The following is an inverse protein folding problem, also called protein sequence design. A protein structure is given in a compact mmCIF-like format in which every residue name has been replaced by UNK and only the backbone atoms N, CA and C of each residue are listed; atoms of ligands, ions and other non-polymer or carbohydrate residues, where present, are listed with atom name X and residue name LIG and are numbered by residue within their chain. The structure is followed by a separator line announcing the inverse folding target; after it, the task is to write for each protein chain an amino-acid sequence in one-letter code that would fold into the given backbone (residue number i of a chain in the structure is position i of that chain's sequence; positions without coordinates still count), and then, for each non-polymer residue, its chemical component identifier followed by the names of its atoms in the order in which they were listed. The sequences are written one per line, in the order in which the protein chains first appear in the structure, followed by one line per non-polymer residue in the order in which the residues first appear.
data_IF_231391745022
#
_entry.id   IF_231391745022
#
_cell.length_a   1.000
_cell.length_b   1.000
_cell.length_c   1.000
_cell.angle_alpha   90.00
_cell.angle_beta   90.00
_cell.angle_gamma   90.00
#
_symmetry.space_group_name_H-M   'P 1'
#
loop_
_entity.id
_entity.type
_entity.pdbx_description
1 polymer ?
#
# COMPACT_ATOMS: atom_id res chain seq x y z
N UNK A 1 -9.80 1.89 0.21
CA UNK A 1 -8.77 3.09 0.94
C UNK A 1 -8.54 4.41 -0.37
N UNK A 2 -8.98 5.70 0.07
CA UNK A 2 -8.16 6.59 -0.59
C UNK A 2 -7.42 7.90 -0.05
N UNK A 3 -7.13 7.10 1.24
CA UNK A 3 -6.13 8.05 2.56
C UNK A 3 -5.34 7.03 3.16
N UNK A 4 -4.01 7.21 3.11
CA UNK A 4 -3.29 6.17 4.30
C UNK A 4 -2.40 7.69 4.89
N UNK A 5 -1.45 7.23 5.91
CA UNK A 5 -0.60 7.96 6.88
C UNK A 5 0.30 7.19 6.91
N UNK A 6 1.89 7.81 6.95
CA UNK A 6 2.64 7.29 7.29
C UNK A 6 3.66 8.34 8.04
N UNK A 7 3.26 7.83 9.41
CA UNK A 7 3.80 9.21 10.67
C UNK A 7 5.01 8.18 10.96
N UNK A 8 6.07 8.32 10.54
CA UNK A 8 7.24 7.88 10.94
C UNK A 8 8.46 8.73 9.99
N UNK A 9 9.70 8.89 10.58
CA UNK A 9 10.70 9.08 9.76
C UNK A 9 11.30 8.07 9.24
N UNK A 10 12.27 8.40 7.60
CA UNK A 10 13.05 7.69 7.21
C UNK A 10 13.83 6.36 7.41
N UNK A 11 14.40 7.06 8.60
CA UNK A 11 14.98 5.83 9.37
C UNK A 11 14.33 4.55 10.64
N UNK A 12 13.47 5.28 11.03
CA UNK A 12 12.09 4.32 11.60
C UNK A 12 11.76 3.28 10.35
N UNK A 13 11.68 3.57 9.57
CA UNK A 13 10.47 3.17 8.33
C UNK A 13 11.44 2.06 7.55
N UNK A 14 12.71 2.38 7.46
CA UNK A 14 13.74 1.98 7.19
C UNK A 14 14.04 0.42 7.85
N UNK A 15 14.49 0.93 9.33
CA UNK A 15 14.80 -0.02 10.18
C UNK A 15 13.31 -1.13 10.25
N UNK A 16 12.28 -0.67 10.55
CA UNK A 16 10.63 -1.36 10.39
C UNK A 16 10.46 -2.57 9.19
N UNK A 17 11.36 -2.36 8.07
CA UNK A 17 11.35 -2.76 6.95
C UNK A 17 12.30 -3.50 6.52
N UNK A 18 13.25 -3.15 7.43
CA UNK A 18 14.64 -3.86 6.87
C UNK A 18 15.13 -3.08 5.18
N UNK A 19 15.29 -2.16 5.39
CA UNK A 19 15.41 -1.49 4.16
C UNK A 19 16.64 -0.56 4.48
N UNK A 20 17.19 0.19 3.71
CA UNK A 20 18.19 1.41 3.44
C UNK A 20 17.69 2.64 3.18
N UNK A 21 17.23 3.63 3.93
CA UNK A 21 17.14 4.85 3.46
C UNK A 21 17.28 5.52 1.90
N UNK A 22 18.46 5.03 1.59
CA UNK A 22 18.47 5.29 0.45
C UNK A 22 18.55 7.25 0.16
N UNK A 23 18.90 7.83 1.36
CA UNK A 23 19.08 9.45 1.10
C UNK A 23 17.79 9.90 1.12
N UNK A 24 16.27 9.26 1.38
CA UNK A 24 14.64 9.56 1.37
C UNK A 24 15.04 10.25 3.08
N UNK A 25 14.24 11.60 2.70
CA UNK A 25 14.42 12.54 4.12
C UNK A 25 12.67 12.79 4.18
N UNK A 26 11.96 11.14 4.10
CA UNK A 26 10.79 11.49 4.54
C UNK A 26 10.43 11.86 6.51
N UNK A 27 9.70 12.84 6.27
CA UNK A 27 9.19 13.24 7.75
C UNK A 27 8.20 13.03 8.30
N UNK A 28 7.27 11.90 7.84
CA UNK A 28 6.39 12.06 8.64
C UNK A 28 5.06 12.67 7.80
N UNK A 29 3.68 11.73 7.25
CA UNK A 29 2.67 12.70 7.11
C UNK A 29 1.39 12.20 7.03
N UNK A 30 0.60 12.69 6.19
CA UNK A 30 -0.71 11.82 5.93
C UNK A 30 -0.33 11.57 4.07
N UNK A 31 -0.81 10.66 3.58
CA UNK A 31 -0.70 10.85 1.89
C UNK A 31 -1.98 10.41 1.42
N UNK A 32 -2.07 11.05 0.25
CA UNK A 32 -3.37 11.47 -0.24
C UNK A 32 -2.85 10.44 -2.44
N UNK A 33 -4.18 10.04 -2.71
CA UNK A 33 -3.72 10.35 -4.42
C UNK A 33 -3.13 11.58 -5.07
N UNK A 34 -1.96 11.02 -5.44
CA UNK A 34 -1.32 12.71 -6.31
C UNK A 34 0.46 13.27 -5.51
N UNK A 35 0.14 12.66 -4.15
CA UNK A 35 0.94 12.83 -3.59
C UNK A 35 2.46 12.04 -3.56
N UNK A 36 3.41 12.49 -3.28
CA UNK A 36 4.60 11.21 -3.06
C UNK A 36 4.73 11.14 -1.61
N UNK A 37 5.55 9.96 -1.24
CA UNK A 37 5.39 9.02 -0.10
C UNK A 37 6.95 7.87 -0.53
N UNK A 38 7.35 7.73 0.27
CA UNK A 38 8.36 6.38 0.36
C UNK A 38 7.98 4.87 -0.10
N UNK A 39 8.57 4.34 -0.79
CA UNK A 39 7.98 2.72 -1.41
C UNK A 39 9.52 1.54 -1.23
N UNK A 40 9.45 0.81 -0.88
CA UNK A 40 10.04 0.09 -0.30
C UNK A 40 10.58 -1.06 -2.19
N UNK A 41 11.49 -0.82 -2.36
CA UNK A 41 11.67 -1.89 -4.02
C UNK A 41 13.02 -3.03 -3.19
N UNK A 42 13.00 -3.85 -3.74
CA UNK A 42 14.17 -4.49 -4.15
C UNK A 42 15.23 -4.25 -5.01
N UNK A 43 16.32 -3.78 -4.53
CA UNK A 43 17.31 -3.49 -5.64
C UNK A 43 17.86 -4.82 -6.40
N UNK A 44 19.06 -4.50 -7.42
CA UNK A 44 19.59 -5.63 -8.22
C UNK A 44 20.20 -6.57 -6.80
N UNK A 45 21.26 -6.09 -5.93
CA UNK A 45 21.61 -6.55 -5.42
C UNK A 45 21.32 -7.34 -3.73
N UNK A 46 19.86 -6.65 -3.82
CA UNK A 46 18.94 -7.94 -3.39
C UNK A 46 18.94 -7.12 -1.91
N UNK A 47 19.42 -5.79 -1.71
CA UNK A 47 19.18 -4.75 -0.78
C UNK A 47 17.85 -4.12 -0.76
N UNK A 48 17.09 -3.65 0.28
CA UNK A 48 15.91 -3.03 -0.01
C UNK A 48 15.97 -1.74 0.12
N UNK A 49 15.41 -0.97 -0.86
CA UNK A 49 15.54 0.64 -0.60
C UNK A 49 14.39 1.31 -0.54
N UNK A 50 14.40 2.77 0.49
CA UNK A 50 13.08 3.35 0.19
C UNK A 50 13.50 4.09 -1.10
N UNK A 51 12.56 4.52 -1.63
CA UNK A 51 12.44 5.32 -3.07
C UNK A 51 10.72 6.26 -3.32
N UNK A 52 11.25 7.62 -3.41
CA UNK A 52 9.96 8.39 -3.11
C UNK A 52 9.29 7.92 -4.87
N UNK A 53 7.74 8.06 -4.67
CA UNK A 53 6.88 7.92 -5.78
C UNK A 53 5.86 8.50 -5.78
N UNK A 54 4.97 8.82 -6.50
CA UNK A 54 3.71 9.57 -6.52
C UNK A 54 2.40 8.48 -6.28
N UNK A 55 1.45 8.72 -5.68
CA UNK A 55 0.52 7.30 -5.34
C UNK A 55 -0.67 7.89 -6.31
N UNK A 56 -0.69 6.95 -7.28
CA UNK A 56 -1.21 7.03 -8.60
C UNK A 56 -0.48 6.51 -9.45
N UNK A 57 -0.78 5.29 -10.42
CA UNK A 57 -0.50 4.84 -11.46
C UNK A 57 -1.28 5.77 -12.62
N UNK A 58 -0.39 5.95 -13.66
CA UNK A 58 -1.12 6.80 -14.87
C UNK A 58 -2.28 5.73 -15.38
N UNK A 59 -3.55 5.99 -15.91
CA UNK A 59 -4.82 5.15 -16.57
C UNK A 59 -3.76 4.08 -17.93
N UNK A 60 -4.58 2.95 -18.03
CA UNK A 60 -4.85 2.60 -19.23
C UNK A 60 -4.87 3.79 -20.69
N UNK A 61 -4.69 3.56 -21.78
CA UNK A 61 -4.69 4.39 -22.51
C UNK A 61 -6.17 5.12 -22.97
N UNK A 62 -7.36 4.22 -22.22
CA UNK A 62 -9.10 4.52 -22.17
C UNK A 62 -8.97 5.15 -20.98
N UNK A 63 -8.64 5.03 -19.69
CA UNK A 63 -8.63 5.30 -18.51
C UNK A 63 -8.84 6.90 -18.30
N UNK A 64 -9.78 7.55 -17.42
CA UNK A 64 -9.64 9.05 -17.39
C UNK A 64 -9.01 9.56 -16.18
N UNK A 65 -8.64 8.33 -15.50
CA UNK A 65 -8.51 9.07 -13.93
C UNK A 65 -7.22 7.52 -13.41
N UNK A 66 -6.02 8.17 -12.77
CA UNK A 66 -5.21 7.63 -12.03
C UNK A 66 -5.49 6.51 -11.19
N UNK A 67 -4.82 5.03 -11.23
CA UNK A 67 -5.01 4.53 -10.73
C UNK A 67 -3.84 4.21 -9.23
N UNK A 68 -5.02 4.37 -8.33
CA UNK A 68 -4.29 4.48 -7.18
C UNK A 68 -4.10 2.81 -6.48
N UNK A 69 -5.28 1.72 -6.95
CA UNK A 69 -5.65 1.03 -6.61
C UNK A 69 -6.02 -0.16 -7.40
N UNK A 70 -5.05 -1.41 -7.33
CA UNK A 70 -4.86 -2.85 -7.55
C UNK A 70 -6.36 -3.74 -7.47
N UNK A 71 -7.44 -4.00 -7.97
CA UNK A 71 -8.54 -4.51 -7.79
C UNK A 71 -8.32 -5.97 -8.57
N UNK A 72 -8.01 -6.00 -9.66
CA UNK A 72 -8.25 -7.49 -10.88
C UNK A 72 -6.79 -7.80 -10.88
N UNK A 73 -6.72 -8.32 -10.02
CA UNK A 73 -4.90 -8.64 -10.17
C UNK A 73 -4.48 -9.59 -11.59
N UNK A 74 -6.12 -9.69 -11.91
CA UNK A 74 -5.63 -10.95 -13.57
C UNK A 74 -5.59 -9.86 -14.74
N UNK A 75 -6.01 -8.76 -14.64
CA UNK A 75 -5.99 -7.83 -15.83
C UNK A 75 -4.81 -7.82 -16.36
N UNK A 76 -4.91 -8.12 -17.75
CA UNK A 76 -3.85 -7.95 -18.52
C UNK A 76 -3.22 -6.46 -18.71
N UNK A 77 -3.80 -5.29 -18.03
CA UNK A 77 -2.97 -4.09 -17.98
C UNK A 77 -1.57 -4.24 -16.37
N UNK A 78 -2.14 -5.41 -15.70
CA UNK A 78 -1.76 -5.52 -14.61
C UNK A 78 -0.59 -6.87 -14.38
N UNK A 79 -1.06 -7.99 -15.48
CA UNK A 79 -0.70 -9.49 -15.03
C UNK A 79 1.05 -9.62 -15.07
N UNK A 80 1.72 -8.33 -16.57
CA UNK A 80 2.81 -8.36 -16.71
C UNK A 80 3.80 -7.47 -14.81
N UNK A 81 3.33 -6.37 -14.81
CA UNK A 81 3.71 -5.73 -13.60
C UNK A 81 3.57 -6.51 -12.31
N UNK A 82 2.69 -7.96 -12.67
CA UNK A 82 2.75 -8.38 -11.21
C UNK A 82 4.04 -9.63 -11.03
N UNK A 83 3.99 -10.28 -12.04
CA UNK A 83 4.71 -11.66 -12.61
C UNK A 83 5.97 -10.78 -12.34
N UNK A 84 6.66 -9.64 -12.81
CA UNK A 84 7.57 -9.14 -12.78
C UNK A 84 8.29 -8.17 -11.38
N UNK A 85 8.85 -9.27 -10.42
CA UNK A 85 9.62 -9.09 -9.11
C UNK A 85 9.95 -7.52 -8.71
N UNK A 86 10.94 -7.04 -10.01
CA UNK A 86 11.59 -5.62 -9.75
C UNK A 86 10.26 -4.86 -9.50
N UNK A 87 8.87 -5.00 -10.41
CA UNK A 87 7.50 -3.91 -10.28
C UNK A 87 7.22 -3.85 -9.13
N UNK A 88 7.43 -4.77 -8.18
CA UNK A 88 6.48 -4.76 -6.79
C UNK A 88 7.35 -4.27 -5.18
N UNK A 89 6.75 -3.57 -4.87
CA UNK A 89 6.94 -3.06 -3.57
C UNK A 89 6.30 -3.31 -2.60
N UNK A 90 7.16 -2.84 -0.98
CA UNK A 90 6.21 -2.73 0.07
C UNK A 90 5.75 -1.04 0.30
N UNK A 91 4.50 -0.71 0.82
CA UNK A 91 4.15 0.38 1.09
C UNK A 91 4.03 0.89 2.66
N UNK A 92 5.21 1.82 2.76
CA UNK A 92 5.03 1.63 4.45
C UNK A 92 3.88 2.50 4.93
N UNK A 93 2.97 1.77 6.17
CA UNK A 93 2.33 3.20 6.87
C UNK A 93 1.86 2.36 8.40
N UNK A 94 1.41 3.84 8.83
CA UNK A 94 1.52 3.65 10.00
C UNK A 94 -0.12 3.33 10.97
N UNK A 95 -1.34 4.23 9.59
CA UNK A 95 -2.58 3.74 9.74
C UNK A 95 -3.44 4.08 8.61
N UNK A 96 -4.51 3.59 8.24
CA UNK A 96 -5.31 3.74 6.83
C UNK A 96 -6.40 4.35 7.23
N UNK A 97 -7.10 5.30 6.73
CA UNK A 97 -8.77 4.95 6.43
C UNK A 97 -9.51 4.74 6.02
N UNK A 98 -10.61 3.95 6.15
CA UNK A 98 -12.49 3.10 5.22
C UNK A 98 -13.06 4.34 5.97
N UNK A 99 -13.47 4.18 4.62
CA UNK A 99 -15.84 5.21 4.65
C UNK A 99 -15.20 6.59 4.71
N UNK A 100 -16.66 7.17 4.98
CA UNK A 100 -16.64 9.03 4.59
C UNK A 100 -16.02 9.21 3.31
N UNK A 101 -15.93 8.52 2.24
CA UNK A 101 -15.79 9.32 1.37
C UNK A 101 -16.63 9.07 -0.05
N UNK A 102 -17.55 8.43 0.84
CA UNK A 102 -18.71 7.84 -0.72
C UNK A 102 -19.68 8.00 -0.21
N UNK A 103 -21.04 8.28 -0.93
CA UNK A 103 -22.29 8.02 -0.33
C UNK A 103 -22.45 6.68 0.07
N UNK A 104 -23.23 6.38 0.97
CA UNK A 104 -23.67 5.05 1.64
C UNK A 104 -22.00 4.34 2.45
N UNK A 105 -21.15 4.94 2.20
CA UNK A 105 -19.80 4.56 2.92
C UNK A 105 -20.12 4.98 4.81
N UNK A 106 -19.83 3.59 5.35
CA UNK A 106 -20.01 4.12 7.08
C UNK A 106 -19.50 5.69 7.30
N UNK A 107 -19.32 5.66 8.67
CA UNK A 107 -18.35 7.06 9.41
C UNK A 107 -16.75 6.20 9.17
N UNK A 108 -15.91 7.49 8.86
CA UNK A 108 -14.74 7.37 8.94
C UNK A 108 -13.98 6.62 9.42
N UNK A 109 -12.96 5.62 9.89
CA UNK A 109 -12.58 5.27 10.34
C UNK A 109 -10.93 4.53 10.41
N UNK A 110 -10.17 4.55 11.09
CA UNK A 110 -8.87 4.50 11.33
C UNK A 110 -8.43 3.09 11.42
N UNK A 111 -7.46 2.47 10.70
CA UNK A 111 -7.00 1.44 11.08
C UNK A 111 -5.56 0.99 11.38
N UNK A 112 -5.13 0.43 12.37
CA UNK A 112 -4.02 -0.09 12.25
C UNK A 112 -3.54 -1.42 13.02
N UNK A 113 -1.89 -1.50 13.27
CA UNK A 113 -1.75 -3.10 14.11
C UNK A 113 -1.39 -2.61 14.96
N UNK A 114 -1.94 -3.42 15.99
CA UNK A 114 -1.04 -2.74 17.57
C UNK A 114 0.27 -3.41 17.56
N UNK A 115 0.71 -4.03 17.14
CA UNK A 115 1.96 -5.24 17.16
C UNK A 115 2.88 -4.97 16.04
N UNK A 116 2.38 -4.05 14.85
CA UNK A 116 3.40 -3.73 14.12
C UNK A 116 3.34 -1.87 13.79
N UNK A 117 3.65 -1.19 14.39
CA UNK A 117 3.74 0.46 14.76
C UNK A 117 3.60 1.03 13.16
N UNK A 118 4.52 0.54 12.28
CA UNK A 118 4.75 0.36 10.67
C UNK A 118 4.52 -0.78 10.59
N UNK A 119 3.42 -0.63 9.29
CA UNK A 119 3.22 -2.31 8.60
C UNK A 119 3.54 -1.46 6.68
N UNK A 120 3.22 -2.59 6.52
CA UNK A 120 3.56 -2.60 4.73
C UNK A 120 2.00 -3.59 4.03
N UNK A 121 1.63 -2.28 3.52
CA UNK A 121 0.90 -2.94 1.89
C UNK A 121 1.74 -3.41 0.87
N UNK A 122 1.04 -4.86 0.23
CA UNK A 122 1.56 -5.34 -1.24
C UNK A 122 1.15 -3.95 -2.18
N UNK A 123 2.08 -3.68 -2.52
CA UNK A 123 2.18 -2.12 -3.73
C UNK A 123 2.52 -2.96 -5.07
N UNK A 124 3.24 -2.11 -6.06
CA UNK A 124 3.55 -2.28 -6.98
C UNK A 124 3.83 -0.81 -7.44
N UNK A 125 5.14 -0.97 -8.43
CA UNK A 125 5.26 0.66 -8.81
C UNK A 125 5.81 0.69 -10.43
N UNK A 126 6.08 1.62 -11.27
CA UNK A 126 5.79 2.71 -12.59
C UNK A 126 7.10 3.15 -12.97
N UNK A 127 7.62 3.36 -13.24
CA UNK A 127 8.49 4.85 -13.68
C UNK A 127 7.86 4.89 -14.86
N UNK A 128 7.50 5.84 -15.52
CA UNK A 128 6.87 6.56 -16.31
C UNK A 128 7.22 7.91 -16.45
N UNK A 129 6.36 8.48 -17.64
CA UNK A 129 6.81 10.05 -17.17
C UNK A 129 7.17 10.60 -15.64
N UNK A 130 5.96 9.99 -14.93
CA UNK A 130 6.23 10.20 -13.17
C UNK A 130 5.94 8.68 -13.18
N UNK A 131 7.33 8.72 -12.05
CA UNK A 131 7.63 7.56 -11.51
C UNK A 131 6.46 7.11 -9.82
N UNK A 132 5.69 6.24 -10.23
CA UNK A 132 4.94 6.30 -9.46
C UNK A 132 4.29 5.16 -9.14
N UNK A 133 3.23 4.45 -7.86
CA UNK A 133 3.02 3.66 -7.58
C UNK A 133 1.18 3.40 -7.08
N UNK A 134 1.28 1.70 -7.15
CA UNK A 134 -0.28 1.45 -6.68
C UNK A 134 -0.46 0.77 -5.76
N UNK A 135 -1.14 0.42 -4.88
CA UNK A 135 -1.28 -0.31 -3.27
C UNK A 135 -2.61 -1.56 -3.96
N UNK A 136 -2.22 -2.70 -3.82
CA UNK A 136 -3.36 -4.14 -4.05
C UNK A 136 -3.78 -3.95 -3.22
N UNK A 137 -5.82 -4.57 -3.58
CA UNK A 137 -6.78 -4.50 -2.72
C UNK A 137 -7.57 -6.21 -2.89
N UNK A 138 -7.78 -6.55 -1.60
CA UNK A 138 -8.22 -8.00 -1.62
C UNK A 138 -9.68 -7.47 -0.70
N UNK A 139 -10.32 -8.53 -0.98
CA UNK A 139 -11.89 -8.20 0.21
C UNK A 139 -11.80 -7.73 1.16
N UNK A 140 -12.50 -7.27 2.00
CA UNK A 140 -12.46 -6.71 3.03
C UNK A 140 -12.76 -7.63 4.16
N UNK A 141 -12.83 -7.89 5.26
CA UNK A 141 -12.67 -8.58 6.20
C UNK A 141 -13.84 -7.80 7.13
N UNK A 142 -14.47 -8.29 8.06
CA UNK A 142 -15.69 -7.39 9.14
C UNK A 142 -15.71 -6.43 9.04
N UNK A 143 -14.70 -5.77 9.88
CA UNK A 143 -14.54 -4.35 10.62
C UNK A 143 -14.69 -3.44 9.66
N UNK A 144 -13.19 -3.70 8.33
CA UNK A 144 -13.38 -3.04 7.05
C UNK A 144 -14.40 -3.11 6.47
N UNK A 145 -15.32 -3.82 5.99
CA UNK A 145 -16.53 -4.61 5.26
C UNK A 145 -17.41 -3.65 5.38
N UNK A 146 -17.84 -2.86 7.16
CA UNK A 146 -18.91 -2.66 7.55
C UNK A 146 -18.74 -0.97 7.21
N UNK A 147 -17.57 -0.50 6.98
CA UNK A 147 -16.87 0.89 6.74
C UNK A 147 -17.12 1.03 5.27
N UNK A 148 -16.58 0.20 4.40
CA UNK A 148 -16.33 0.37 2.70
C UNK A 148 -16.47 -0.84 2.62
N UNK A 149 -17.86 -1.03 2.08
CA UNK A 149 -18.29 -2.34 1.49
C UNK A 149 -17.03 -3.19 0.30
N UNK A 150 -16.76 -3.79 -0.22
CA UNK A 150 -15.98 -4.44 -1.06
C UNK A 150 -15.11 -5.02 -1.20
N UNK A 151 -13.97 -3.73 -0.97
CA UNK A 151 -12.47 -4.05 -0.45
C UNK A 151 -11.78 -3.31 0.46
N UNK A 152 -10.51 -4.30 1.25
CA UNK A 152 -9.27 -3.50 2.02
C UNK A 152 -8.06 -3.37 1.02
N UNK A 153 -7.13 -2.56 1.72
CA UNK A 153 -5.92 -3.08 1.17
C UNK A 153 -5.02 -4.36 1.77
N UNK A 154 -4.20 -4.75 0.89
CA UNK A 154 -3.41 -6.01 1.02
C UNK A 154 -2.42 -5.88 2.23
N UNK A 155 -2.49 -6.11 3.45
CA UNK A 155 -1.55 -5.62 4.64
C UNK A 155 -0.97 -7.05 4.23
N UNK A 156 0.88 -7.00 4.28
CA UNK A 156 1.48 -7.63 4.46
C UNK A 156 1.75 -8.25 6.03
N UNK A 157 1.99 -9.60 6.49
CA UNK A 157 2.69 -9.99 7.62
C UNK A 157 4.48 -9.25 7.31
N UNK A 158 5.04 -9.17 8.27
CA UNK A 158 6.30 -8.94 7.93
C UNK A 158 7.94 -10.18 7.69
N UNK A 159 7.08 -11.31 7.77
CA UNK A 159 7.42 -11.96 7.47
C UNK A 159 7.38 -12.89 5.76
N UNK A 160 6.50 -12.17 5.58
CA UNK A 160 6.15 -12.28 3.73
C UNK A 160 6.26 -11.47 2.94
N UNK A 161 7.37 -10.26 3.70
CA UNK A 161 7.80 -9.05 2.62
C UNK A 161 8.76 -9.63 1.72
N UNK A 162 9.43 -10.38 2.08
CA UNK A 162 10.58 -11.44 1.10
C UNK A 162 9.49 -12.11 0.17
N UNK A 163 9.00 -12.85 0.08
CA UNK A 163 8.02 -13.62 -0.52
C UNK A 163 7.44 -12.66 -1.99
N UNK A 164 6.64 -11.33 -1.34
CA UNK A 164 6.46 -10.43 -2.13
C UNK A 164 7.21 -9.47 -3.18
N UNK A 165 8.27 -9.87 -2.07
CA UNK A 165 9.41 -8.55 -3.30
C UNK A 165 10.13 -9.51 -4.24
N UNK A 166 10.16 -10.79 -3.59
CA UNK A 166 11.23 -11.36 -4.46
C UNK A 166 10.41 -13.12 -4.92
N UNK A 167 9.57 -13.21 -4.39
CA UNK A 167 8.70 -14.54 -5.15
C UNK A 167 8.00 -14.57 -6.36
N UNK A 168 8.17 -16.08 -7.08
CA UNK A 168 7.40 -16.23 -7.85
C UNK A 168 5.68 -15.93 -7.69
N UNK A 169 5.32 -15.20 -8.89
CA UNK A 169 3.67 -14.43 -8.68
C UNK A 169 2.98 -15.91 -8.18
N UNK A 170 2.89 -17.25 -8.08
CA UNK A 170 2.01 -18.42 -8.23
C UNK A 170 1.79 -18.45 -6.93
N UNK A 171 3.11 -18.19 -6.06
CA UNK A 171 2.83 -17.95 -4.36
C UNK A 171 2.27 -16.70 -3.63
N UNK A 172 3.36 -15.22 -4.30
CA UNK A 172 3.21 -14.32 -3.95
C UNK A 172 1.56 -13.77 -4.22
N UNK A 173 0.79 -13.99 -5.01
CA UNK A 173 -0.50 -14.28 -5.21
C UNK A 173 -1.65 -14.56 -4.08
N UNK A 174 -1.39 -15.64 -3.41
CA UNK A 174 -1.86 -15.54 -2.30
C UNK A 174 -1.75 -15.01 -1.12
N UNK A 175 -0.56 -14.25 -1.18
CA UNK A 175 -0.87 -12.97 -0.29
C UNK A 175 -1.94 -11.98 -0.52
N UNK A 176 -2.50 -12.07 -1.48
CA UNK A 176 -3.60 -10.96 -1.86
C UNK A 176 -4.81 -11.07 -0.95
N UNK A 177 -5.04 -11.62 0.28
CA UNK A 177 -6.37 -12.28 0.87
C UNK A 177 -6.63 -10.98 1.96
N UNK A 178 -7.52 -11.28 2.61
CA UNK A 178 -7.93 -10.40 3.87
C UNK A 178 -7.15 -10.64 5.38
N UNK A 179 -7.03 -8.90 5.84
CA UNK A 179 -5.56 -9.76 6.80
C UNK A 179 -6.46 -9.65 7.78
N UNK A 180 -5.65 -10.86 8.75
CA UNK A 180 -6.88 -10.96 10.25
C UNK A 180 -7.51 -10.08 10.86
N UNK A 181 -8.56 -9.85 11.07
CA UNK A 181 -9.35 -8.81 12.09
C UNK A 181 -8.84 -8.93 13.35
N UNK A 182 -8.62 -9.78 14.11
CA UNK A 182 -8.49 -9.97 15.46
C UNK A 182 -7.06 -9.07 15.72
N UNK A 183 -6.09 -8.83 14.56
CA UNK A 183 -4.82 -8.39 14.56
C UNK A 183 -4.99 -7.10 14.65
N UNK A 184 -5.70 -6.30 13.76
CA UNK A 184 -6.10 -4.94 13.48
C UNK A 184 -6.94 -4.08 15.03
N UNK A 185 -6.90 -2.80 14.97
CA UNK A 185 -7.48 -1.91 15.81
C UNK A 185 -8.07 -0.77 14.96
N UNK A 186 -9.35 -0.56 15.56
CA UNK A 186 -10.18 -0.05 14.61
C UNK A 186 -10.70 1.35 15.85
N UNK A 187 -10.91 2.58 15.47
CA UNK A 187 -10.96 3.64 15.81
C UNK A 187 -11.87 4.67 14.96
N UNK A 188 -12.88 5.50 15.55
CA UNK A 188 -13.42 6.87 14.39
C UNK A 188 -11.84 7.45 14.42
N UNK A 189 -12.13 8.22 13.51
CA UNK A 189 -11.38 9.20 13.41
C UNK A 189 -11.87 9.69 11.55
N UNK A 190 -11.65 11.08 11.57
CA UNK A 190 -11.95 12.37 10.13
C UNK A 190 -9.95 12.06 9.79
N UNK A 191 -9.87 11.97 8.11
CA UNK A 191 -8.51 12.98 7.64
C UNK A 191 -8.18 14.26 8.62
N UNK A 192 -7.20 14.55 8.92
CA UNK A 192 -6.58 15.89 9.10
C UNK A 192 -6.78 16.78 7.59
N UNK A 193 -7.52 17.92 7.87
CA UNK A 193 -7.52 18.55 6.45
C UNK A 193 -6.55 18.76 5.62
N UNK A 194 -6.67 18.39 4.41
CA UNK A 194 -5.54 18.75 3.25
C UNK A 194 -5.78 19.92 3.06
#
# INVERSE_FOLDING_TARGET
MNFYRLDARADQIASALGADTNGDVWGGGDVAPGQYAPVVIRGQDGVRRMVPRQWGVPPPPRGEHVVTAVRNLASPFWIGTLRHTQFRCLVPVTRYLEGGSRPGAGAPRWFSLPSAPIFAFAGIWRDSEVASFAVLTTEANGPAARNRPGTMPVILHPEDYGLWLSGDWKLARRLAAPFPSQLMHCEPGRPTAL
#
